data_IF_265980199614
#
_entry.id   IF_265980199614
#
_cell.length_a   1.000
_cell.length_b   1.000
_cell.length_c   1.000
_cell.angle_alpha   90.00
_cell.angle_beta   90.00
_cell.angle_gamma   90.00
#
_symmetry.space_group_name_H-M   'P 1'
#
loop_
_entity.id
_entity.type
_entity.pdbx_description
1 polymer ?
#
# COMPACT_ATOMS: atom_id res chain seq x y z
N UNK A 1 1.96 -27.66 -46.00
CA UNK A 1 0.35 -26.79 -45.96
C UNK A 1 0.32 -26.61 -44.31
N UNK A 2 0.37 -26.03 -43.48
CA UNK A 2 0.54 -25.58 -42.00
C UNK A 2 -0.94 -25.53 -41.96
N UNK A 3 -1.05 -26.97 -41.66
CA UNK A 3 -2.69 -26.99 -40.70
C UNK A 3 -3.58 -26.44 -39.57
N UNK A 4 -4.11 -25.22 -38.92
CA UNK A 4 -4.42 -25.45 -38.04
C UNK A 4 -5.08 -26.60 -37.52
N UNK A 5 -5.65 -27.45 -37.76
CA UNK A 5 -6.57 -28.69 -37.63
C UNK A 5 -5.61 -29.35 -36.41
N UNK A 6 -4.25 -29.77 -37.84
CA UNK A 6 -2.95 -30.98 -37.77
C UNK A 6 -2.37 -30.11 -36.17
N UNK A 7 -2.06 -29.01 -35.99
CA UNK A 7 -2.19 -28.34 -34.53
C UNK A 7 -2.65 -28.43 -33.78
N UNK A 8 -4.00 -28.28 -33.73
CA UNK A 8 -5.45 -28.93 -32.71
C UNK A 8 -4.89 -29.94 -32.48
N UNK A 9 -4.75 -30.92 -33.20
CA UNK A 9 -4.71 -32.77 -32.91
C UNK A 9 -3.39 -33.15 -32.13
N UNK A 10 -2.24 -32.35 -32.20
CA UNK A 10 -1.22 -32.25 -31.89
C UNK A 10 -1.18 -31.75 -30.23
N UNK A 11 -2.24 -30.97 -29.92
CA UNK A 11 -2.33 -30.39 -28.99
C UNK A 11 -3.52 -31.60 -27.84
N UNK A 12 -4.11 -31.62 -28.39
CA UNK A 12 -5.04 -32.58 -28.12
C UNK A 12 -4.55 -33.87 -27.26
N UNK A 13 -3.45 -34.72 -28.18
CA UNK A 13 -2.16 -36.09 -28.29
C UNK A 13 -1.53 -35.37 -27.01
N UNK A 14 -0.71 -33.97 -26.99
CA UNK A 14 0.30 -33.95 -26.22
C UNK A 14 -0.97 -33.69 -24.59
N UNK A 15 -1.89 -33.55 -24.64
CA UNK A 15 -2.53 -32.91 -23.46
C UNK A 15 -3.38 -34.21 -23.04
N UNK A 16 -3.88 -35.25 -23.67
CA UNK A 16 -4.64 -36.08 -23.28
C UNK A 16 -6.08 -35.93 -23.67
N UNK A 17 -6.83 -34.65 -24.15
CA UNK A 17 -7.74 -33.68 -24.46
C UNK A 17 -8.28 -34.72 -25.36
N UNK A 18 -9.89 -34.33 -25.37
CA UNK A 18 -10.64 -34.77 -26.26
C UNK A 18 -11.47 -33.02 -26.93
N UNK A 19 -12.30 -32.96 -27.93
CA UNK A 19 -13.12 -31.91 -28.93
C UNK A 19 -13.77 -31.57 -27.96
N UNK A 20 -14.46 -31.84 -27.19
CA UNK A 20 -15.37 -31.96 -26.29
C UNK A 20 -14.73 -31.04 -24.75
N UNK A 21 -13.64 -31.53 -24.55
CA UNK A 21 -12.83 -30.49 -23.66
C UNK A 21 -12.28 -29.25 -24.30
N UNK A 22 -12.04 -28.89 -24.86
CA UNK A 22 -12.24 -27.76 -25.99
C UNK A 22 -12.49 -26.68 -25.73
N UNK A 23 -13.96 -27.18 -26.07
CA UNK A 23 -15.35 -26.58 -25.83
C UNK A 23 -15.29 -26.11 -24.63
N UNK A 24 -14.94 -26.88 -23.38
CA UNK A 24 -14.78 -26.80 -22.08
C UNK A 24 -14.31 -25.38 -21.62
N UNK A 25 -12.96 -25.68 -22.30
CA UNK A 25 -11.77 -24.86 -22.33
C UNK A 25 -12.09 -23.56 -22.78
N UNK A 26 -12.43 -22.97 -24.04
CA UNK A 26 -12.85 -22.09 -24.58
C UNK A 26 -14.17 -21.69 -24.52
N UNK A 27 -15.06 -22.24 -23.38
CA UNK A 27 -16.64 -21.48 -23.00
C UNK A 27 -17.61 -21.47 -24.09
N UNK A 28 -17.10 -22.38 -25.73
CA UNK A 28 -17.96 -22.39 -26.51
C UNK A 28 -18.57 -23.60 -26.20
N UNK A 29 -19.60 -23.57 -27.75
CA UNK A 29 -20.16 -24.84 -28.11
C UNK A 29 -19.50 -26.00 -28.62
N UNK A 30 -19.98 -27.44 -28.67
CA UNK A 30 -19.66 -28.64 -29.15
C UNK A 30 -19.58 -28.23 -30.60
N UNK A 31 -20.22 -27.60 -31.25
CA UNK A 31 -20.72 -27.54 -32.25
C UNK A 31 -19.99 -26.70 -33.20
N UNK A 32 -19.57 -25.29 -32.19
CA UNK A 32 -18.47 -24.61 -32.82
C UNK A 32 -16.90 -24.98 -32.94
N UNK A 33 -16.55 -25.93 -31.95
CA UNK A 33 -15.58 -26.99 -31.94
C UNK A 33 -15.19 -27.81 -33.12
N UNK A 34 -16.71 -28.21 -33.61
CA UNK A 34 -16.99 -29.32 -34.99
C UNK A 34 -16.68 -28.94 -36.50
N UNK A 35 -16.91 -27.13 -35.98
CA UNK A 35 -16.99 -26.12 -37.07
C UNK A 35 -16.08 -26.14 -37.38
N UNK A 36 -14.66 -26.00 -36.57
CA UNK A 36 -13.46 -25.46 -36.83
C UNK A 36 -12.61 -26.15 -37.32
N UNK A 37 -12.65 -28.00 -37.06
CA UNK A 37 -11.96 -28.84 -37.59
C UNK A 37 -12.30 -29.13 -38.65
N UNK A 38 -14.32 -29.03 -39.20
CA UNK A 38 -14.74 -29.07 -40.57
C UNK A 38 -14.32 -27.97 -41.62
N UNK A 39 -13.98 -26.68 -40.91
CA UNK A 39 -13.77 -25.26 -41.61
C UNK A 39 -12.44 -25.01 -41.78
N UNK A 40 -11.14 -25.82 -41.26
CA UNK A 40 -9.77 -25.52 -40.92
C UNK A 40 -9.87 -24.21 -40.54
N UNK A 41 -10.51 -23.20 -39.55
CA UNK A 41 -10.58 -22.48 -38.71
C UNK A 41 -10.96 -21.50 -37.55
N UNK A 42 -9.93 -21.65 -36.61
CA UNK A 42 -10.64 -20.95 -35.55
C UNK A 42 -10.21 -19.83 -35.30
N UNK A 43 -11.34 -19.05 -33.95
CA UNK A 43 -11.36 -17.39 -34.21
C UNK A 43 -9.95 -17.44 -33.07
N UNK A 44 -9.51 -15.94 -33.17
CA UNK A 44 -8.18 -15.82 -32.71
C UNK A 44 -8.57 -15.88 -30.80
N UNK A 45 -9.48 -15.51 -30.14
CA UNK A 45 -9.94 -15.46 -28.95
C UNK A 45 -10.23 -17.17 -28.78
N UNK A 46 -10.79 -18.24 -29.58
CA UNK A 46 -10.67 -19.21 -28.44
C UNK A 46 -9.30 -20.08 -28.88
N UNK A 47 -8.56 -19.65 -30.15
CA UNK A 47 -7.22 -19.86 -29.83
C UNK A 47 -6.23 -19.38 -29.07
N UNK A 48 -6.42 -18.48 -28.30
CA UNK A 48 -5.83 -17.53 -27.13
C UNK A 48 -6.14 -18.46 -26.41
N UNK A 49 -7.21 -18.62 -26.31
CA UNK A 49 -7.56 -19.55 -24.76
C UNK A 49 -6.91 -20.50 -24.68
N UNK A 50 -7.19 -21.26 -25.70
CA UNK A 50 -6.50 -22.98 -25.81
C UNK A 50 -5.18 -22.56 -25.34
N UNK A 51 -4.43 -21.79 -26.23
CA UNK A 51 -2.93 -21.68 -26.19
C UNK A 51 -2.73 -21.29 -24.17
N UNK A 52 -3.68 -20.87 -23.65
CA UNK A 52 -2.92 -19.99 -22.24
C UNK A 52 -3.17 -21.10 -21.81
N UNK A 53 -4.16 -22.21 -21.54
CA UNK A 53 -4.63 -23.90 -20.99
C UNK A 53 -3.71 -24.44 -21.34
N UNK A 54 -3.02 -24.45 -22.25
CA UNK A 54 -2.09 -25.71 -22.87
C UNK A 54 -0.54 -25.55 -22.50
N UNK A 55 -0.20 -23.95 -22.41
CA UNK A 55 1.26 -23.74 -22.69
C UNK A 55 2.01 -23.69 -24.21
N UNK A 56 0.82 -23.99 -25.15
CA UNK A 56 1.14 -23.76 -26.84
C UNK A 56 1.32 -22.25 -27.13
N UNK A 57 2.28 -22.17 -27.95
CA UNK A 57 2.00 -20.64 -28.34
C UNK A 57 0.90 -20.12 -29.48
N UNK A 58 0.58 -19.06 -29.27
CA UNK A 58 -0.70 -18.82 -30.25
C UNK A 58 -0.21 -18.10 -31.61
N UNK A 59 0.80 -17.78 -32.02
CA UNK A 59 1.79 -18.05 -33.01
C UNK A 59 2.18 -19.06 -33.89
N UNK A 60 2.33 -20.01 -33.03
CA UNK A 60 2.53 -21.00 -33.65
C UNK A 60 1.30 -22.15 -34.35
N UNK A 61 0.01 -21.91 -32.88
CA UNK A 61 -0.79 -22.66 -33.77
C UNK A 61 -1.79 -21.71 -34.45
N UNK A 62 -1.70 -20.69 -35.29
CA UNK A 62 -2.61 -20.30 -35.85
C UNK A 62 -1.82 -19.79 -37.69
N UNK A 63 -0.05 -20.23 -37.32
CA UNK A 63 0.57 -19.44 -38.34
C UNK A 63 1.74 -20.64 -39.03
N UNK A 64 1.55 -21.76 -37.65
CA UNK A 64 2.56 -22.92 -37.94
C UNK A 64 4.34 -22.16 -37.69
N UNK A 65 4.47 -20.61 -37.20
CA UNK A 65 6.27 -20.72 -37.49
C UNK A 65 6.29 -20.12 -35.71
N UNK A 66 7.45 -20.14 -35.86
CA UNK A 66 7.81 -20.00 -33.62
C UNK A 66 7.94 -21.28 -33.15
N UNK A 67 8.58 -20.67 -32.18
CA UNK A 67 8.39 -21.99 -30.64
C UNK A 67 7.23 -22.42 -30.24
N UNK A 68 7.07 -23.74 -30.69
CA UNK A 68 5.76 -24.60 -30.42
C UNK A 68 5.06 -24.79 -29.26
N UNK A 69 5.92 -25.17 -28.11
CA UNK A 69 5.77 -24.52 -26.50
C UNK A 69 6.06 -23.05 -26.09
N UNK A 70 6.08 -22.61 -25.18
CA UNK A 70 6.08 -21.64 -24.75
C UNK A 70 7.56 -22.31 -23.93
N UNK A 71 8.65 -22.09 -23.81
CA UNK A 71 9.31 -22.41 -22.80
C UNK A 71 8.79 -21.73 -21.40
N UNK A 72 8.58 -22.03 -20.70
CA UNK A 72 8.21 -21.79 -19.14
C UNK A 72 9.12 -20.77 -18.79
N UNK A 73 10.26 -20.84 -19.32
CA UNK A 73 11.56 -19.83 -19.02
C UNK A 73 11.34 -18.21 -19.38
N UNK A 74 10.30 -17.45 -19.92
CA UNK A 74 10.37 -16.24 -19.63
C UNK A 74 8.84 -15.63 -18.95
N UNK A 75 8.67 -16.72 -18.26
CA UNK A 75 7.67 -16.14 -17.25
C UNK A 75 8.44 -17.22 -16.21
N UNK A 76 9.85 -16.42 -15.38
CA UNK A 76 10.55 -16.53 -14.24
C UNK A 76 9.05 -16.12 -12.80
N UNK A 77 8.45 -17.77 -12.38
CA UNK A 77 8.04 -17.49 -11.18
C UNK A 77 8.88 -16.37 -10.44
N UNK A 78 8.26 -15.01 -9.79
CA UNK A 78 8.56 -14.00 -9.04
C UNK A 78 9.06 -14.32 -8.17
N UNK A 79 10.26 -14.29 -7.88
CA UNK A 79 10.94 -14.47 -6.42
C UNK A 79 10.05 -13.90 -5.13
N UNK A 80 9.67 -12.97 -5.69
CA UNK A 80 8.41 -12.25 -4.62
C UNK A 80 7.48 -13.08 -4.55
N UNK A 81 7.12 -14.13 -3.70
CA UNK A 81 5.76 -14.86 -3.41
C UNK A 81 5.05 -13.39 -2.56
N UNK A 82 4.08 -12.85 -2.84
CA UNK A 82 2.88 -11.98 -1.76
C UNK A 82 2.72 -12.67 -0.89
N UNK A 83 2.70 -12.06 0.57
CA UNK A 83 1.53 -12.70 1.89
C UNK A 83 1.04 -11.72 2.39
N UNK A 84 0.00 -11.83 2.69
CA UNK A 84 -0.55 -11.12 3.70
C UNK A 84 -0.38 -11.09 4.89
N UNK A 85 -0.18 -9.82 5.51
CA UNK A 85 0.09 -9.39 6.72
C UNK A 85 -0.71 -10.64 7.92
N UNK A 86 -1.71 -10.28 7.68
CA UNK A 86 -2.18 -10.94 8.79
C UNK A 86 -2.65 -12.53 8.59
N UNK A 87 -2.28 -13.12 7.41
CA UNK A 87 -1.88 -14.84 6.94
C UNK A 87 -0.03 -15.21 7.04
N UNK A 88 0.56 -13.84 7.74
CA UNK A 88 2.07 -14.64 7.74
C UNK A 88 1.70 -15.31 9.58
N UNK A 89 2.97 -16.71 9.21
CA UNK A 89 3.39 -17.08 10.46
C UNK A 89 3.66 -16.46 11.50
N UNK A 90 3.36 -16.71 12.91
CA UNK A 90 4.05 -15.90 14.30
C UNK A 90 5.89 -16.43 14.07
N UNK A 91 5.88 -17.10 13.27
CA UNK A 91 7.62 -17.36 13.50
C UNK A 91 8.13 -16.23 12.51
N UNK A 92 7.29 -15.99 11.55
CA UNK A 92 7.83 -15.05 10.54
C UNK A 92 7.80 -13.76 10.87
N UNK A 93 6.54 -13.80 11.34
CA UNK A 93 6.11 -11.87 12.12
C UNK A 93 7.23 -11.88 13.15
N UNK A 94 7.41 -12.89 13.78
CA UNK A 94 8.35 -12.34 14.89
C UNK A 94 10.24 -13.04 14.43
N UNK A 95 10.24 -12.74 13.21
CA UNK A 95 11.87 -13.42 12.66
C UNK A 95 12.44 -11.76 13.04
N UNK A 96 12.21 -10.65 13.65
CA UNK A 96 12.99 -9.72 13.72
C UNK A 96 13.15 -8.33 12.52
N UNK A 97 12.59 -8.77 11.64
CA UNK A 97 12.44 -8.09 10.23
C UNK A 97 11.62 -6.78 10.60
N UNK A 98 10.26 -7.55 10.99
CA UNK A 98 9.07 -5.87 11.85
C UNK A 98 9.04 -5.63 13.27
N UNK A 99 8.81 -4.83 13.70
CA UNK A 99 8.01 -4.34 14.78
C UNK A 99 6.52 -3.84 14.49
N UNK A 100 5.81 -4.04 15.11
CA UNK A 100 4.59 -3.48 14.95
C UNK A 100 4.05 -2.71 16.12
N UNK A 101 3.33 -1.74 15.47
CA UNK A 101 2.68 -0.24 16.73
C UNK A 101 1.57 0.16 16.43
N UNK A 102 0.89 -0.09 17.89
CA UNK A 102 -0.48 0.31 17.72
C UNK A 102 -1.17 1.42 17.19
N UNK A 103 -1.88 2.13 16.34
CA UNK A 103 -2.87 3.22 16.15
C UNK A 103 -3.81 3.35 16.80
N UNK A 104 -3.53 4.27 17.62
CA UNK A 104 -4.13 4.67 18.50
C UNK A 104 -4.82 5.92 18.11
N UNK A 105 -6.88 5.81 18.03
CA UNK A 105 -7.57 6.38 17.46
C UNK A 105 -7.37 7.80 18.86
N UNK A 106 -6.73 9.10 18.36
CA UNK A 106 -6.64 9.98 19.34
C UNK A 106 -7.61 10.75 19.13
N UNK A 107 -8.49 11.19 19.24
CA UNK A 107 -9.53 12.38 18.96
C UNK A 107 -9.23 13.46 18.97
N UNK A 108 -8.56 13.82 18.63
CA UNK A 108 -7.62 15.53 18.44
C UNK A 108 -8.65 16.49 17.98
N UNK A 109 -9.79 16.17 18.98
CA UNK A 109 -10.94 17.48 18.26
C UNK A 109 -10.83 18.48 19.65
N UNK A 110 -10.35 19.64 18.53
CA UNK A 110 -10.63 20.96 19.34
C UNK A 110 -11.99 21.07 19.86
N UNK A 111 -12.18 21.35 21.07
CA UNK A 111 -14.27 21.38 21.49
C UNK A 111 -14.25 21.07 22.96
N UNK A 112 -14.37 22.07 23.61
CA UNK A 112 -14.77 21.80 25.26
C UNK A 112 -14.71 20.71 25.96
N UNK A 113 -13.54 21.39 27.40
CA UNK A 113 -12.89 21.15 27.82
C UNK A 113 -13.86 19.77 28.66
N UNK A 114 -13.67 18.33 28.76
CA UNK A 114 -13.48 17.16 29.58
C UNK A 114 -12.37 16.35 29.12
N UNK A 115 -11.55 16.20 30.01
CA UNK A 115 -10.57 15.34 30.08
C UNK A 115 -11.01 13.77 30.45
N UNK A 116 -10.85 12.97 29.47
CA UNK A 116 -11.22 12.03 29.15
C UNK A 116 -10.06 11.35 28.05
N UNK A 117 -9.15 11.19 27.87
CA UNK A 117 -8.19 10.18 26.84
C UNK A 117 -8.71 8.73 26.65
N UNK A 118 -9.68 8.21 26.10
CA UNK A 118 -9.61 7.05 26.02
C UNK A 118 -8.36 6.90 24.65
N UNK A 119 -7.38 6.24 25.02
CA UNK A 119 -6.69 5.91 23.85
C UNK A 119 -7.16 4.27 23.43
N UNK A 120 -7.89 4.74 22.59
CA UNK A 120 -8.70 2.90 22.19
C UNK A 120 -6.95 2.53 20.94
N UNK A 121 -6.43 1.23 20.92
CA UNK A 121 -5.99 0.81 19.96
C UNK A 121 -7.15 0.27 18.98
N UNK A 122 -6.54 0.91 17.50
CA UNK A 122 -7.79 -0.17 16.49
C UNK A 122 -7.11 -1.01 16.14
N UNK A 123 -5.98 -1.11 15.28
CA UNK A 123 -5.03 -1.56 14.92
C UNK A 123 -3.95 -1.73 14.70
N UNK A 124 -2.43 -2.30 14.57
CA UNK A 124 -1.07 -2.37 14.52
C UNK A 124 -0.52 -1.79 12.86
N UNK A 125 0.10 -1.29 12.61
CA UNK A 125 1.28 -1.23 11.45
C UNK A 125 2.26 -1.94 12.06
N UNK A 126 2.15 -2.59 10.68
CA UNK A 126 4.02 -3.09 10.77
C UNK A 126 5.03 -1.99 10.55
N UNK A 127 5.95 -2.04 10.41
CA UNK A 127 7.14 -1.09 10.29
C UNK A 127 8.58 -2.29 9.86
N UNK A 128 9.18 -2.06 9.16
CA UNK A 128 10.51 -2.96 8.78
C UNK A 128 11.55 -1.58 9.63
N UNK A 129 12.17 -3.09 10.44
CA UNK A 129 13.30 -1.90 11.50
C UNK A 129 14.07 -1.74 10.94
N UNK A 130 14.68 -1.84 9.62
CA UNK A 130 15.64 -1.84 8.80
C UNK A 130 15.28 -0.20 7.77
N UNK A 131 14.21 0.45 7.92
CA UNK A 131 13.64 1.80 7.70
C UNK A 131 13.61 2.48 8.96
N UNK A 132 13.15 1.64 9.99
CA UNK A 132 13.32 2.88 11.12
C UNK A 132 14.94 2.84 11.31
N UNK A 133 15.77 2.17 11.16
CA UNK A 133 17.31 2.36 11.85
C UNK A 133 17.58 3.16 10.89
N UNK A 134 17.26 3.52 9.36
CA UNK A 134 18.03 4.41 8.00
C UNK A 134 17.21 5.55 8.42
N UNK A 135 15.84 5.47 9.09
CA UNK A 135 15.79 7.17 9.32
C UNK A 135 15.84 7.54 10.96
N UNK A 136 16.63 6.40 11.49
CA UNK A 136 16.87 6.95 12.73
C UNK A 136 16.18 7.38 13.96
N UNK A 137 14.86 6.60 13.75
CA UNK A 137 14.19 6.09 14.82
C UNK A 137 13.66 4.69 15.52
N UNK A 138 13.42 4.82 16.56
CA UNK A 138 13.42 4.12 17.97
C UNK A 138 11.86 3.52 17.70
N UNK A 139 11.79 2.35 17.87
CA UNK A 139 10.10 1.66 17.72
C UNK A 139 9.37 1.81 18.91
N UNK A 140 10.25 2.01 20.51
CA UNK A 140 9.70 2.39 21.40
C UNK A 140 9.73 3.55 21.73
N UNK A 141 10.01 4.83 20.86
CA UNK A 141 9.58 6.44 21.31
C UNK A 141 8.35 6.59 19.77
N UNK A 142 7.92 5.75 19.26
CA UNK A 142 7.10 6.10 17.77
C UNK A 142 5.67 6.18 19.19
N UNK A 143 4.70 6.80 18.13
CA UNK A 143 3.29 6.94 18.41
C UNK A 143 2.40 6.87 16.43
N UNK A 144 1.84 6.03 16.60
CA UNK A 144 0.93 6.20 15.23
C UNK A 144 -0.72 6.37 15.53
N UNK A 145 -0.93 8.09 15.25
CA UNK A 145 -1.92 8.71 15.03
C UNK A 145 -2.90 8.48 14.19
N UNK A 146 -4.10 8.66 13.75
CA UNK A 146 -5.62 9.76 13.31
C UNK A 146 -5.19 11.06 12.87
N UNK A 147 -5.10 11.41 12.02
CA UNK A 147 -5.40 13.02 11.70
C UNK A 147 -6.94 13.26 12.16
N UNK A 148 -7.55 14.01 12.84
CA UNK A 148 -8.39 14.74 12.61
C UNK A 148 -8.45 16.30 12.03
N UNK A 149 -9.46 16.43 11.46
CA UNK A 149 -9.56 18.03 10.53
C UNK A 149 -9.29 18.91 9.11
N UNK A 150 -9.11 19.21 8.75
CA UNK A 150 -9.02 19.77 7.43
C UNK A 150 -7.65 21.18 7.78
N UNK A 151 -7.13 21.16 8.92
CA UNK A 151 -6.00 22.48 9.20
C UNK A 151 -4.66 21.72 8.74
N UNK A 152 -4.85 20.71 7.93
CA UNK A 152 -3.32 20.35 7.41
C UNK A 152 -3.71 20.33 5.99
N UNK A 153 -4.51 20.20 5.34
CA UNK A 153 -4.89 20.22 3.84
C UNK A 153 -4.11 21.29 2.55
N UNK A 154 -3.70 20.98 1.97
CA UNK A 154 -3.88 19.83 1.17
C UNK A 154 -2.68 18.99 1.21
N UNK A 155 -1.76 18.83 2.42
CA UNK A 155 -0.48 17.97 2.74
C UNK A 155 -0.82 16.85 3.74
N UNK A 156 -2.13 17.15 4.80
CA UNK A 156 -2.35 15.85 5.38
C UNK A 156 -4.05 16.24 5.69
N UNK A 157 -4.94 14.83 5.03
CA UNK A 157 -6.25 15.05 5.32
C UNK A 157 -6.67 14.15 5.94
N UNK A 158 -7.83 14.32 6.49
CA UNK A 158 -8.39 14.25 7.73
C UNK A 158 -8.79 12.76 7.11
N UNK A 159 -8.56 11.63 8.47
CA UNK A 159 -8.31 10.40 8.57
C UNK A 159 -6.76 9.87 8.12
N UNK A 160 -6.30 10.60 7.69
CA UNK A 160 -4.71 10.13 7.55
C UNK A 160 -3.66 9.75 8.62
N UNK A 161 -3.44 8.68 8.75
CA UNK A 161 -2.10 7.82 9.46
C UNK A 161 -1.05 8.47 9.44
N UNK A 162 -0.19 9.09 10.57
CA UNK A 162 0.68 9.52 10.91
C UNK A 162 1.65 8.86 11.92
N UNK A 163 2.89 8.57 11.96
CA UNK A 163 3.92 8.29 12.77
C UNK A 163 4.86 9.24 13.20
N UNK A 164 4.74 9.96 14.79
CA UNK A 164 5.76 10.81 15.26
C UNK A 164 6.79 10.15 15.76
N UNK A 165 7.95 10.53 15.82
CA UNK A 165 9.03 10.23 16.19
C UNK A 165 8.89 11.18 18.07
N UNK A 166 8.38 10.57 19.14
CA UNK A 166 8.67 11.57 20.78
C UNK A 166 9.59 11.32 20.97
N UNK A 167 10.94 10.82 20.32
CA UNK A 167 12.65 11.32 20.96
C UNK A 167 12.91 12.44 20.10
N UNK A 168 12.16 12.72 19.12
CA UNK A 168 12.65 14.26 18.20
C UNK A 168 12.32 15.30 18.49
N UNK A 169 12.22 16.09 19.26
CA UNK A 169 11.09 17.18 20.02
C UNK A 169 11.97 18.66 19.75
N UNK A 170 13.14 18.68 19.06
CA UNK A 170 14.00 19.49 18.29
C UNK A 170 13.37 20.13 17.42
N UNK A 171 13.06 21.40 16.94
CA UNK A 171 12.32 21.99 16.07
C UNK A 171 13.38 22.26 15.11
N UNK A 172 13.15 22.26 14.09
CA UNK A 172 13.40 22.45 12.22
C UNK A 172 12.42 22.82 11.85
N UNK A 173 12.41 24.03 10.99
CA UNK A 173 11.73 24.60 10.39
C UNK A 173 11.10 24.70 9.30
N UNK A 174 10.08 24.21 9.47
CA UNK A 174 9.16 23.83 8.35
C UNK A 174 8.68 22.09 8.24
N UNK A 175 9.21 21.60 9.61
CA UNK A 175 9.10 19.95 9.19
C UNK A 175 7.50 20.48 10.66
N UNK A 176 7.29 19.01 10.19
CA UNK A 176 5.34 18.58 10.69
C UNK A 176 5.65 17.91 12.45
N UNK A 177 5.07 18.58 13.00
CA UNK A 177 5.28 17.68 15.00
C UNK A 177 4.06 17.84 15.25
N UNK A 178 3.61 16.85 15.90
CA UNK A 178 2.92 16.59 17.11
C UNK A 178 2.80 17.89 18.25
N UNK A 179 2.17 18.53 18.95
CA UNK A 179 2.58 19.48 19.53
C UNK A 179 1.14 19.72 20.67
N UNK A 180 1.61 20.24 22.01
CA UNK A 180 0.46 20.53 23.13
C UNK A 180 0.38 22.07 22.99
N UNK A 181 -0.86 22.46 22.71
CA UNK A 181 -1.00 24.00 23.34
C UNK A 181 -1.68 23.84 24.45
N UNK A 182 -1.52 24.58 26.02
CA UNK A 182 -2.43 24.59 26.99
C UNK A 182 -3.41 22.34 27.42
N UNK A 183 -4.19 21.94 27.46
CA UNK A 183 -4.91 21.21 27.21
C UNK A 183 -5.21 20.19 25.40
N UNK A 184 -5.03 21.09 24.88
CA UNK A 184 -4.83 20.69 23.52
C UNK A 184 -3.89 20.10 22.78
N UNK A 185 -4.35 19.12 21.91
CA UNK A 185 -2.82 18.39 21.07
C UNK A 185 -3.46 18.41 19.76
N UNK A 186 -2.13 18.99 18.74
CA UNK A 186 -2.20 19.82 17.21
C UNK A 186 -1.06 19.42 16.95
N UNK A 187 -1.25 18.83 15.43
CA UNK A 187 -0.44 18.53 14.09
C UNK A 187 -0.23 19.80 13.39
N UNK A 188 0.93 20.45 13.22
CA UNK A 188 0.88 21.61 13.04
C UNK A 188 2.56 21.98 12.42
N UNK A 189 2.82 22.71 11.85
CA UNK A 189 4.21 23.34 11.30
C UNK A 189 4.64 24.08 12.28
N UNK A 190 6.18 23.60 12.43
CA UNK A 190 6.83 24.49 13.56
C UNK A 190 7.87 24.81 12.24
N UNK A 191 7.85 26.80 12.90
CA UNK A 191 9.12 27.84 12.39
C UNK A 191 9.24 28.37 13.74
N UNK A 192 11.00 28.21 13.91
CA UNK A 192 11.50 29.16 15.03
C UNK A 192 11.49 30.29 14.23
N UNK A 193 11.80 31.46 15.15
CA UNK A 193 11.82 33.04 14.77
C UNK A 193 13.35 33.19 15.68
N UNK A 194 13.94 34.26 14.77
CA UNK A 194 15.12 34.42 15.38
C UNK A 194 14.88 35.16 16.66
N UNK A 195 13.64 36.13 16.65
CA UNK A 195 13.53 36.76 18.53
C UNK A 195 13.47 35.32 19.22
N UNK A 196 13.28 33.94 19.28
CA UNK A 196 13.00 33.23 20.15
C UNK A 196 11.60 32.48 20.14
N UNK A 197 10.66 33.31 19.34
CA UNK A 197 8.91 32.85 19.49
C UNK A 197 8.92 31.87 18.52
N UNK A 198 7.76 30.89 18.57
CA UNK A 198 7.50 29.70 17.32
C UNK A 198 5.97 30.08 16.94
N UNK A 199 6.19 30.25 15.51
CA UNK A 199 5.09 30.37 14.81
C UNK A 199 4.95 28.79 14.37
N UNK A 200 3.44 28.61 15.12
CA UNK A 200 2.67 27.41 15.08
C UNK A 200 1.64 27.77 13.30
N UNK A 201 2.32 26.89 12.34
CA UNK A 201 1.66 27.23 11.25
C UNK A 201 0.64 26.07 10.97
N UNK A 202 -0.14 26.28 9.78
CA UNK A 202 -1.29 25.12 9.20
C UNK A 202 -1.22 25.69 7.54
N UNK A 203 -0.86 24.22 7.19
CA UNK A 203 -0.70 24.17 5.32
C UNK A 203 -2.12 24.75 5.30
N UNK A 204 -2.99 24.30 5.44
CA UNK A 204 -4.40 25.06 5.32
C UNK A 204 -4.18 26.47 5.39
N UNK A 205 -4.52 27.62 4.22
CA UNK A 205 -4.28 28.81 4.61
C UNK A 205 -5.36 29.52 5.10
N UNK A 206 -6.56 29.17 4.83
CA UNK A 206 -7.84 29.26 6.31
C UNK A 206 -7.71 29.26 7.45
N UNK A 207 -6.46 28.47 7.96
CA UNK A 207 -6.21 28.52 9.45
C UNK A 207 -5.07 29.78 9.68
N UNK A 208 -5.34 30.46 10.52
CA UNK A 208 -4.19 31.63 10.71
C UNK A 208 -3.21 31.08 11.83
N UNK A 209 -1.98 31.77 11.51
CA UNK A 209 -0.81 31.68 12.53
C UNK A 209 -1.12 31.79 13.74
N UNK A 210 -0.55 30.90 14.47
CA UNK A 210 -0.52 31.08 15.93
C UNK A 210 1.13 31.10 16.28
N UNK A 211 1.71 32.66 17.44
CA UNK A 211 2.75 32.58 17.32
C UNK A 211 2.53 32.40 18.85
N UNK A 212 3.60 31.38 19.23
CA UNK A 212 3.54 31.30 20.86
C UNK A 212 5.07 32.08 21.62
N UNK A 213 4.60 32.35 22.55
CA UNK A 213 5.48 33.86 22.87
C UNK A 213 6.61 32.65 23.80
N UNK A 214 8.01 33.45 24.25
CA UNK A 214 9.07 32.61 25.10
C UNK A 214 8.24 32.28 26.32
N UNK A 215 7.21 32.67 27.36
CA UNK A 215 6.75 32.68 28.19
C UNK A 215 5.64 31.96 28.46
N UNK A 216 5.38 31.19 27.12
CA UNK A 216 4.23 29.96 26.90
C UNK A 216 4.94 28.61 26.84
N UNK A 217 6.16 28.96 26.39
CA UNK A 217 7.49 27.48 26.35
C UNK A 217 7.90 27.65 27.75
N UNK A 218 8.38 28.48 28.37
CA UNK A 218 9.13 28.46 30.18
C UNK A 218 7.92 28.34 31.11
N UNK A 219 6.52 28.62 30.90
CA UNK A 219 5.50 27.90 31.65
C UNK A 219 4.85 26.54 31.15
N UNK A 220 5.24 26.01 30.19
CA UNK A 220 4.81 24.75 29.53
C UNK A 220 3.45 24.76 29.69
N UNK A 221 3.37 25.79 29.22
CA UNK A 221 1.78 25.97 28.21
C UNK A 221 1.68 24.94 26.71
N UNK A 222 2.95 25.55 26.01
CA UNK A 222 3.59 24.65 24.64
C UNK A 222 4.51 23.51 25.15
N UNK A 223 4.32 23.05 24.28
CA UNK A 223 5.27 21.34 24.52
C UNK A 223 5.39 21.00 23.05
N UNK A 224 6.49 20.52 22.48
CA UNK A 224 6.88 19.48 21.47
C UNK A 224 6.89 18.46 21.83
N UNK A 225 5.92 17.29 21.04
CA UNK A 225 5.05 15.96 21.57
C UNK A 225 6.39 15.18 20.66
N UNK A 226 6.73 15.45 19.35
CA UNK A 226 7.32 14.67 18.29
C UNK A 226 7.27 15.02 17.00
N UNK A 227 8.16 14.74 16.64
CA UNK A 227 8.69 15.23 14.73
C UNK A 227 7.75 14.01 14.28
N UNK A 228 6.52 14.39 13.16
CA UNK A 228 6.40 13.35 12.09
C UNK A 228 7.14 13.28 11.29
N UNK A 229 7.68 11.48 11.18
CA UNK A 229 8.71 11.33 10.43
C UNK A 229 7.84 10.55 9.25
N UNK A 230 6.57 9.81 9.56
CA UNK A 230 6.09 9.36 7.97
C UNK A 230 4.64 9.25 8.05
N UNK A 231 3.82 9.16 7.23
CA UNK A 231 2.52 9.57 6.61
C UNK A 231 1.90 8.63 5.36
N UNK A 232 0.25 8.11 5.89
CA UNK A 232 0.07 7.50 5.03
C UNK A 232 -1.55 8.17 4.75
N UNK A 233 -2.01 8.05 3.45
CA UNK A 233 -3.04 8.80 3.42
C UNK A 233 -3.41 8.01 2.40
N UNK A 234 -5.28 7.01 2.34
CA UNK A 234 -5.95 6.92 1.78
C UNK A 234 -6.40 7.50 0.91
N UNK A 235 -6.83 7.72 -0.45
CA UNK A 235 -7.39 8.68 -1.56
C UNK A 235 -8.39 7.44 -2.04
#
# INVERSE_FOLDING_TARGET
MNDVIQRLNEIMIDKNIKQSDLAKITGVTNQAVNNWFKRNKISTTSARTICLSTGYSLEWLLSGKGVKKMDDSNIRDSRLKPVTWEEMSDTEKNSGEFVTVPVLDIELSAGHGMINHSETEMYTLPFRVNTLKREGVHCDKIRVVRVSGDSMNPRLFDGDTLSIDMADNRIKDGKIYAIRIGESQKVKVLIQNSDGTITVRSFNPDFKDEIISKEQIESGEFAVLGRVWWISSII
#
